data_IF_509618077477
#
_entry.id   IF_509618077477
#
_cell.length_a   1.000
_cell.length_b   1.000
_cell.length_c   1.000
_cell.angle_alpha   90.00
_cell.angle_beta   90.00
_cell.angle_gamma   90.00
#
_symmetry.space_group_name_H-M   'P 1'
#
loop_
_entity.id
_entity.type
_entity.pdbx_description
1 polymer ?
#
# COMPACT_ATOMS: atom_id res chain seq x y z
N UNK A 1 -55.56 106.55 -174.82
CA UNK A 1 -56.52 107.43 -174.93
C UNK A 1 -58.03 106.80 -175.48
N UNK A 2 -59.17 107.67 -175.45
CA UNK A 2 -60.66 107.78 -176.15
C UNK A 2 -61.01 106.07 -175.44
N UNK A 3 -62.01 106.28 -175.11
CA UNK A 3 -63.44 105.13 -175.73
C UNK A 3 -62.93 103.78 -174.73
N UNK A 4 -64.22 103.59 -174.43
CA UNK A 4 -65.95 103.33 -173.78
C UNK A 4 -65.78 102.69 -172.13
N UNK A 5 -66.75 103.14 -171.25
CA UNK A 5 -68.57 103.15 -171.28
C UNK A 5 -68.70 101.98 -171.00
N UNK A 6 -69.66 101.36 -169.75
CA UNK A 6 -70.31 102.54 -168.99
C UNK A 6 -71.22 101.35 -167.90
N UNK A 7 -71.43 101.51 -166.53
CA UNK A 7 -72.63 101.54 -165.24
C UNK A 7 -72.69 99.97 -164.91
N UNK A 8 -72.53 99.63 -163.56
CA UNK A 8 -73.36 98.55 -162.84
C UNK A 8 -72.86 98.27 -161.26
N UNK A 9 -73.80 99.05 -160.59
CA UNK A 9 -74.01 99.08 -158.84
C UNK A 9 -73.17 97.94 -158.68
N UNK A 10 -73.09 98.32 -157.26
CA UNK A 10 -72.24 97.00 -156.22
C UNK A 10 -72.75 97.61 -154.45
N UNK A 11 -72.92 95.97 -153.95
CA UNK A 11 -72.49 95.74 -152.66
C UNK A 11 -73.20 97.49 -151.28
N UNK A 12 -73.65 97.07 -150.47
CA UNK A 12 -73.58 97.42 -148.69
C UNK A 12 -74.14 96.27 -147.72
N UNK A 13 -75.01 95.48 -147.77
CA UNK A 13 -75.58 94.64 -146.97
C UNK A 13 -74.43 94.03 -146.22
N UNK A 14 -73.17 93.44 -146.43
CA UNK A 14 -72.19 92.21 -146.32
C UNK A 14 -71.38 92.98 -145.31
N UNK A 15 -71.25 94.11 -145.11
CA UNK A 15 -70.25 95.26 -144.33
C UNK A 15 -71.00 94.87 -142.34
N UNK A 16 -72.14 94.84 -142.33
CA UNK A 16 -72.30 95.19 -140.96
C UNK A 16 -72.47 94.29 -140.05
N UNK A 17 -72.49 92.79 -140.36
CA UNK A 17 -71.81 91.80 -139.67
C UNK A 17 -70.82 91.22 -139.28
N UNK A 18 -69.69 91.94 -139.72
CA UNK A 18 -68.37 91.61 -139.58
C UNK A 18 -68.07 92.22 -138.24
N UNK A 19 -68.80 93.72 -137.93
CA UNK A 19 -68.22 95.00 -136.95
C UNK A 19 -68.95 94.02 -135.64
N UNK A 20 -69.95 93.51 -135.53
CA UNK A 20 -70.47 93.10 -134.38
C UNK A 20 -69.92 92.19 -133.71
N UNK A 21 -69.34 90.83 -134.32
CA UNK A 21 -68.58 89.92 -133.74
C UNK A 21 -67.36 90.71 -133.37
N UNK A 22 -66.50 90.99 -133.63
CA UNK A 22 -64.81 91.87 -133.39
C UNK A 22 -65.00 92.68 -131.85
N UNK A 23 -66.43 93.37 -131.27
CA UNK A 23 -66.35 94.14 -130.16
C UNK A 23 -66.55 92.86 -129.41
N UNK A 24 -67.25 91.97 -129.30
CA UNK A 24 -67.51 90.62 -128.73
C UNK A 24 -66.06 90.46 -128.00
N UNK A 25 -65.09 89.91 -128.99
CA UNK A 25 -63.72 89.10 -128.50
C UNK A 25 -62.63 90.06 -127.59
N UNK A 26 -63.22 91.53 -127.56
CA UNK A 26 -62.65 93.12 -127.22
C UNK A 26 -62.57 92.78 -125.72
N UNK A 27 -64.05 92.36 -125.32
CA UNK A 27 -65.05 92.33 -124.15
C UNK A 27 -63.80 91.21 -123.69
N UNK A 28 -64.11 90.39 -123.83
CA UNK A 28 -63.57 88.94 -123.03
C UNK A 28 -62.01 89.05 -123.01
N UNK A 29 -61.38 89.63 -123.88
CA UNK A 29 -59.91 90.03 -123.41
C UNK A 29 -59.65 90.59 -122.28
N UNK A 30 -60.29 91.39 -121.80
CA UNK A 30 -60.69 92.65 -120.93
C UNK A 30 -60.98 91.63 -119.71
N UNK A 31 -62.09 91.10 -119.31
CA UNK A 31 -62.28 90.22 -118.58
C UNK A 31 -61.42 89.21 -118.18
N UNK A 32 -60.69 88.83 -119.27
CA UNK A 32 -59.25 87.71 -118.72
C UNK A 32 -57.84 88.39 -117.61
N UNK A 33 -57.65 89.60 -118.32
CA UNK A 33 -56.54 90.18 -117.84
C UNK A 33 -56.77 90.54 -116.44
N UNK A 34 -58.31 91.21 -116.02
CA UNK A 34 -58.76 91.47 -114.71
C UNK A 34 -58.66 89.98 -113.63
N UNK A 35 -58.63 88.86 -114.11
CA UNK A 35 -58.91 87.73 -113.57
C UNK A 35 -57.62 87.50 -113.09
N UNK A 36 -56.60 87.23 -114.31
CA UNK A 36 -55.19 87.24 -113.76
C UNK A 36 -54.13 88.00 -112.64
N UNK A 37 -54.80 89.53 -112.36
CA UNK A 37 -54.67 90.57 -111.37
C UNK A 37 -55.36 89.65 -110.65
N UNK A 38 -56.29 89.13 -110.03
CA UNK A 38 -56.62 88.60 -109.10
C UNK A 38 -56.21 87.72 -108.63
N UNK A 39 -55.59 86.24 -109.68
CA UNK A 39 -55.03 84.94 -109.09
C UNK A 39 -53.92 85.40 -108.74
N UNK A 40 -52.77 86.77 -109.41
CA UNK A 40 -51.55 87.08 -108.75
C UNK A 40 -51.82 87.41 -107.29
N UNK A 41 -52.79 88.42 -107.13
CA UNK A 41 -53.08 88.98 -105.44
C UNK A 41 -52.79 87.93 -104.82
N UNK A 42 -54.39 86.74 -104.84
CA UNK A 42 -54.81 85.46 -104.26
C UNK A 42 -53.29 84.52 -103.70
N UNK A 43 -52.41 84.75 -105.21
CA UNK A 43 -50.97 84.35 -104.40
C UNK A 43 -50.28 84.57 -103.43
N UNK A 44 -49.97 85.98 -103.81
CA UNK A 44 -49.49 86.88 -102.51
C UNK A 44 -49.61 86.92 -101.22
N UNK A 45 -50.89 86.68 -100.56
CA UNK A 45 -52.14 86.56 -100.35
C UNK A 45 -51.76 85.16 -99.69
N UNK A 46 -50.99 84.13 -99.71
CA UNK A 46 -51.00 82.79 -99.74
C UNK A 46 -49.51 82.68 -98.79
N UNK A 47 -48.59 83.26 -99.42
CA UNK A 47 -47.21 83.73 -99.16
C UNK A 47 -46.99 84.66 -97.73
N UNK A 48 -47.47 85.31 -97.75
CA UNK A 48 -47.78 86.10 -96.42
C UNK A 48 -48.69 85.58 -95.48
N UNK A 49 -49.39 84.93 -95.98
CA UNK A 49 -50.32 83.79 -94.49
C UNK A 49 -48.78 82.93 -93.51
N UNK A 50 -49.10 82.85 -92.72
CA UNK A 50 -48.14 82.58 -91.77
C UNK A 50 -48.06 80.97 -91.45
N UNK A 51 -49.27 80.64 -92.24
CA UNK A 51 -49.26 78.69 -92.16
C UNK A 51 -48.20 78.13 -92.31
N UNK A 52 -47.43 78.17 -93.29
CA UNK A 52 -46.04 77.09 -94.13
C UNK A 52 -45.28 77.27 -92.37
N UNK A 53 -44.94 78.07 -91.68
CA UNK A 53 -44.13 78.45 -90.89
C UNK A 53 -44.51 78.03 -89.70
N UNK A 54 -45.82 77.94 -89.37
CA UNK A 54 -46.98 77.53 -87.95
C UNK A 54 -46.47 75.45 -87.93
N UNK A 55 -46.76 75.37 -89.67
CA UNK A 55 -46.33 73.50 -89.81
C UNK A 55 -45.09 73.44 -89.84
N UNK A 56 -44.43 73.82 -90.05
CA UNK A 56 -42.91 73.73 -89.82
C UNK A 56 -42.53 73.19 -88.15
N UNK A 57 -43.38 74.53 -87.00
CA UNK A 57 -42.82 74.65 -85.96
C UNK A 57 -43.60 73.69 -85.38
N UNK A 58 -45.20 72.77 -85.53
CA UNK A 58 -45.56 72.11 -85.23
C UNK A 58 -45.46 71.11 -85.90
N UNK A 59 -44.26 70.72 -86.62
CA UNK A 59 -43.64 69.24 -87.06
C UNK A 59 -42.44 69.41 -85.94
N UNK A 60 -41.76 70.22 -86.08
CA UNK A 60 -40.82 69.78 -84.93
C UNK A 60 -41.10 70.33 -83.61
N UNK A 61 -42.01 70.47 -82.67
CA UNK A 61 -42.81 70.07 -81.17
C UNK A 61 -43.37 68.85 -81.38
N UNK A 62 -43.55 68.27 -82.62
CA UNK A 62 -44.03 66.63 -82.27
C UNK A 62 -42.87 65.84 -82.62
N UNK A 63 -41.90 65.82 -83.50
CA UNK A 63 -40.44 65.53 -83.18
C UNK A 63 -39.81 65.66 -82.14
N UNK A 64 -39.68 66.95 -81.54
CA UNK A 64 -39.02 66.46 -80.13
C UNK A 64 -40.09 65.51 -79.01
N UNK A 65 -41.06 66.13 -79.21
CA UNK A 65 -42.10 65.00 -77.70
C UNK A 65 -42.27 63.51 -78.39
N UNK A 66 -42.00 63.37 -79.23
CA UNK A 66 -41.74 61.59 -79.89
C UNK A 66 -40.57 61.70 -79.35
N UNK A 67 -39.14 62.34 -79.41
CA UNK A 67 -38.00 62.08 -78.82
C UNK A 67 -38.22 61.89 -77.71
N UNK A 68 -38.95 63.04 -76.84
CA UNK A 68 -38.94 62.83 -75.21
C UNK A 68 -40.06 61.40 -74.80
N UNK A 69 -40.80 61.45 -75.76
CA UNK A 69 -41.30 59.91 -75.41
C UNK A 69 -40.88 58.55 -75.57
N UNK A 70 -39.91 58.61 -76.79
CA UNK A 70 -38.86 57.61 -76.61
C UNK A 70 -38.12 57.29 -75.62
N UNK A 71 -37.53 58.61 -75.01
CA UNK A 71 -36.20 58.65 -73.99
C UNK A 71 -37.43 58.08 -72.69
N UNK A 72 -38.76 58.42 -72.68
CA UNK A 72 -39.43 58.58 -71.11
C UNK A 72 -39.46 56.80 -71.26
N UNK A 73 -39.98 56.24 -72.15
CA UNK A 73 -40.36 54.58 -72.41
C UNK A 73 -38.97 53.90 -72.11
N UNK A 74 -37.98 54.59 -72.88
CA UNK A 74 -36.85 53.65 -72.71
C UNK A 74 -36.02 53.48 -70.99
N UNK A 75 -36.50 54.91 -70.33
CA UNK A 75 -36.37 54.86 -69.06
C UNK A 75 -37.10 54.24 -67.69
N UNK A 76 -38.24 53.82 -68.35
CA UNK A 76 -39.86 53.03 -67.83
C UNK A 76 -38.91 51.81 -68.00
N UNK A 77 -38.56 51.32 -69.27
CA UNK A 77 -38.30 50.07 -69.29
C UNK A 77 -36.75 49.62 -68.29
N UNK A 78 -35.94 50.32 -68.74
CA UNK A 78 -34.67 50.56 -67.54
C UNK A 78 -35.08 50.12 -66.46
N UNK A 79 -35.74 51.06 -65.73
CA UNK A 79 -36.22 51.14 -64.62
C UNK A 79 -37.23 49.88 -63.81
N UNK A 80 -37.84 49.02 -64.97
CA UNK A 80 -38.85 48.05 -64.96
C UNK A 80 -37.44 46.68 -64.78
N UNK A 81 -36.56 46.57 -65.38
CA UNK A 81 -35.65 45.50 -65.82
C UNK A 81 -35.01 46.02 -64.07
N UNK A 82 -34.44 46.92 -63.66
CA UNK A 82 -33.68 47.15 -62.62
C UNK A 82 -34.72 47.18 -61.35
N UNK A 83 -36.36 47.16 -61.67
CA UNK A 83 -36.94 46.54 -60.59
C UNK A 83 -36.72 45.20 -60.30
N UNK A 84 -36.95 43.92 -61.44
CA UNK A 84 -36.73 42.55 -61.70
C UNK A 84 -35.90 42.36 -61.07
N UNK A 85 -34.68 42.98 -61.54
CA UNK A 85 -33.50 42.26 -60.60
C UNK A 85 -33.45 42.62 -59.28
N UNK A 86 -33.36 43.56 -58.39
CA UNK A 86 -33.74 43.80 -57.25
C UNK A 86 -34.63 42.97 -56.67
N UNK A 87 -35.55 42.59 -57.15
CA UNK A 87 -36.98 41.71 -56.53
C UNK A 87 -36.45 40.38 -56.92
N UNK A 88 -35.64 40.14 -57.72
CA UNK A 88 -35.34 38.41 -57.80
C UNK A 88 -33.74 38.44 -56.54
N UNK A 89 -32.95 39.47 -56.53
CA UNK A 89 -32.22 39.57 -55.59
C UNK A 89 -32.82 39.90 -53.97
N UNK A 90 -33.65 40.11 -53.71
CA UNK A 90 -34.52 40.25 -52.76
C UNK A 90 -34.69 38.61 -52.27
N UNK A 91 -35.92 38.12 -53.28
CA UNK A 91 -36.18 36.90 -52.93
C UNK A 91 -35.17 36.01 -52.72
N UNK A 92 -33.83 35.78 -53.46
CA UNK A 92 -33.03 35.18 -53.17
C UNK A 92 -32.05 34.87 -51.76
N UNK A 93 -31.73 36.28 -51.24
CA UNK A 93 -31.75 36.90 -49.81
C UNK A 93 -32.16 36.46 -48.69
N UNK A 94 -33.88 36.33 -49.05
CA UNK A 94 -34.81 35.61 -48.08
C UNK A 94 -34.91 34.47 -48.28
N UNK A 95 -34.18 33.67 -49.48
CA UNK A 95 -34.01 31.93 -48.92
C UNK A 95 -33.00 31.61 -48.64
N UNK A 96 -31.78 32.49 -49.20
CA UNK A 96 -30.46 32.01 -48.47
C UNK A 96 -30.70 32.62 -46.77
N UNK A 97 -31.72 33.56 -46.34
CA UNK A 97 -31.64 33.92 -44.88
C UNK A 97 -32.04 32.78 -44.28
N UNK A 98 -33.19 32.46 -44.82
CA UNK A 98 -34.10 30.93 -44.13
C UNK A 98 -33.56 29.87 -44.06
N UNK A 99 -32.18 29.22 -45.26
CA UNK A 99 -31.27 28.14 -44.91
C UNK A 99 -30.57 28.74 -44.05
N UNK A 100 -30.03 29.43 -43.96
CA UNK A 100 -28.80 29.78 -42.58
C UNK A 100 -29.70 29.66 -41.48
N UNK A 101 -30.73 30.06 -41.22
CA UNK A 101 -31.65 30.09 -40.03
C UNK A 101 -31.39 28.55 -39.45
N UNK A 102 -32.21 27.79 -41.03
CA UNK A 102 -32.37 26.62 -40.21
C UNK A 102 -31.31 25.48 -40.26
N UNK A 103 -30.15 26.20 -40.56
CA UNK A 103 -28.79 25.44 -40.60
C UNK A 103 -28.60 25.62 -38.81
N UNK A 104 -28.76 26.84 -38.69
CA UNK A 104 -28.31 27.12 -37.29
C UNK A 104 -28.56 26.47 -36.52
N UNK A 105 -30.32 26.19 -36.35
CA UNK A 105 -31.28 25.73 -35.95
C UNK A 105 -30.81 24.10 -35.54
N UNK A 106 -30.18 23.74 -36.75
CA UNK A 106 -29.80 22.11 -36.61
C UNK A 106 -28.48 22.00 -35.97
N UNK A 107 -27.12 23.08 -36.28
CA UNK A 107 -26.05 22.55 -35.58
C UNK A 107 -26.62 23.29 -34.12
N UNK A 108 -27.33 23.97 -32.95
CA UNK A 108 -27.57 24.21 -32.13
C UNK A 108 -28.13 23.18 -31.55
N UNK A 109 -28.89 22.22 -32.27
CA UNK A 109 -29.21 20.93 -31.42
C UNK A 109 -28.26 20.03 -31.42
N UNK A 110 -27.81 19.86 -32.43
CA UNK A 110 -26.67 19.09 -32.53
C UNK A 110 -25.46 18.96 -31.43
N UNK A 111 -24.96 20.41 -31.00
CA UNK A 111 -24.01 20.78 -30.36
C UNK A 111 -24.37 20.55 -29.03
N UNK A 112 -25.76 20.57 -28.42
CA UNK A 112 -26.48 19.98 -27.49
C UNK A 112 -26.96 18.74 -26.82
N UNK A 113 -27.05 17.36 -28.07
CA UNK A 113 -27.10 16.79 -28.17
C UNK A 113 -25.43 15.89 -27.49
N UNK A 114 -24.54 16.83 -28.35
CA UNK A 114 -23.46 16.19 -28.26
C UNK A 114 -22.66 16.20 -26.41
N UNK A 115 -23.05 17.95 -26.24
CA UNK A 115 -22.97 17.83 -24.58
C UNK A 115 -23.72 17.22 -23.74
N UNK A 116 -24.73 16.46 -24.23
CA UNK A 116 -25.52 15.85 -22.72
C UNK A 116 -25.07 14.62 -22.72
N UNK A 117 -24.18 14.06 -24.17
CA UNK A 117 -23.59 12.67 -24.42
C UNK A 117 -22.02 12.69 -23.58
N UNK A 118 -21.63 14.26 -23.48
CA UNK A 118 -20.48 14.09 -22.59
C UNK A 118 -20.83 14.10 -20.97
N UNK A 119 -21.99 14.60 -20.82
CA UNK A 119 -22.30 15.23 -19.19
C UNK A 119 -22.58 13.43 -18.83
N UNK A 120 -23.12 12.49 -19.61
CA UNK A 120 -23.53 11.37 -19.29
C UNK A 120 -21.99 10.25 -19.00
N UNK A 121 -21.19 11.08 -19.97
CA UNK A 121 -20.00 9.89 -20.08
C UNK A 121 -18.81 10.14 -19.47
N UNK A 122 -19.44 11.54 -18.69
CA UNK A 122 -18.31 11.95 -17.84
C UNK A 122 -18.87 11.46 -16.17
N UNK A 123 -20.37 11.58 -15.93
CA UNK A 123 -20.61 11.01 -15.28
C UNK A 123 -20.34 9.90 -14.32
N UNK A 124 -20.42 8.98 -15.79
CA UNK A 124 -20.69 7.39 -15.56
C UNK A 124 -18.82 6.79 -15.27
N UNK A 125 -17.47 7.73 -15.91
CA UNK A 125 -16.38 7.72 -15.59
C UNK A 125 -16.38 8.06 -13.76
N UNK A 126 -16.91 9.20 -13.91
CA UNK A 126 -16.88 9.00 -12.27
C UNK A 126 -16.84 8.04 -11.05
N UNK A 127 -18.26 8.00 -11.78
CA UNK A 127 -18.85 6.83 -10.55
C UNK A 127 -18.23 5.14 -10.63
N UNK A 128 -17.32 4.91 -12.21
CA UNK A 128 -16.64 3.93 -11.99
C UNK A 128 -15.32 4.43 -11.30
N UNK A 129 -14.86 5.66 -11.49
CA UNK A 129 -13.32 5.79 -10.40
C UNK A 129 -13.92 6.23 -9.15
N UNK A 130 -15.02 6.00 -8.42
CA UNK A 130 -15.21 6.26 -6.92
C UNK A 130 -15.28 4.54 -6.96
N UNK A 131 -16.17 3.55 -7.32
CA UNK A 131 -16.22 2.27 -7.19
C UNK A 131 -14.82 1.99 -7.30
N UNK A 132 -14.39 2.21 -8.15
CA UNK A 132 -12.40 1.40 -8.20
C UNK A 132 -11.86 1.84 -7.02
N UNK A 133 -12.17 3.20 -6.36
CA UNK A 133 -11.36 3.93 -5.15
C UNK A 133 -11.06 3.18 -4.01
N UNK A 134 -13.08 2.81 -3.70
CA UNK A 134 -13.35 2.05 -2.95
C UNK A 134 -13.11 -0.08 -2.84
N UNK A 135 -12.76 -0.35 -3.77
CA UNK A 135 -12.27 -1.46 -4.09
C UNK A 135 -10.69 -1.65 -3.61
N UNK A 136 -9.99 -0.55 -4.09
CA UNK A 136 -8.61 -0.07 -3.64
C UNK A 136 -8.47 0.08 -1.93
N UNK A 137 -9.04 0.89 -1.60
CA UNK A 137 -9.29 1.02 0.10
C UNK A 137 -9.67 -0.01 0.49
N UNK A 138 -10.70 -1.11 0.44
CA UNK A 138 -10.99 -2.93 1.12
C UNK A 138 -9.74 -3.50 0.70
N UNK A 139 -8.81 -3.86 -0.35
CA UNK A 139 -7.97 -4.52 -0.84
C UNK A 139 -6.88 -3.78 -0.16
N UNK A 140 -6.10 -2.79 0.35
CA UNK A 140 -5.39 -2.12 1.16
C UNK A 140 -5.96 -2.91 2.47
N UNK A 141 -7.17 -2.31 3.24
CA UNK A 141 -7.60 -2.84 4.83
C UNK A 141 -6.97 -4.48 4.88
N UNK A 142 -7.53 -5.54 3.75
CA UNK A 142 -7.02 -6.76 3.57
C UNK A 142 -5.90 -6.95 3.78
N UNK A 143 -4.86 -6.44 2.64
CA UNK A 143 -3.51 -6.51 2.89
C UNK A 143 -3.07 -5.80 4.02
N UNK A 144 -3.21 -5.15 5.19
CA UNK A 144 -2.72 -4.94 6.30
C UNK A 144 -2.92 -5.70 7.10
N UNK A 145 -4.35 -6.26 7.08
CA UNK A 145 -4.71 -7.85 7.99
C UNK A 145 -4.20 -8.44 8.30
N UNK A 146 -3.58 -9.16 6.62
CA UNK A 146 -3.12 -10.16 5.95
C UNK A 146 -1.48 -9.97 6.53
N UNK A 147 -1.03 -8.30 6.39
CA UNK A 147 0.68 -8.40 6.82
C UNK A 147 0.99 -8.58 8.16
N UNK A 148 -0.58 -7.74 9.05
CA UNK A 148 -0.58 -8.30 10.39
C UNK A 148 -0.70 -9.49 11.35
N UNK A 149 -1.36 -10.48 10.77
CA UNK A 149 -2.02 -11.93 10.64
C UNK A 149 -0.34 -12.41 10.37
N UNK A 150 0.35 -12.54 9.20
CA UNK A 150 1.52 -13.17 8.88
C UNK A 150 2.70 -12.64 9.84
N UNK A 151 2.92 -11.48 10.09
CA UNK A 151 3.62 -10.72 11.48
C UNK A 151 3.72 -11.49 12.61
N UNK A 152 1.89 -11.93 12.82
CA UNK A 152 1.84 -12.25 14.31
C UNK A 152 2.41 -14.13 14.23
N UNK A 153 2.09 -14.50 13.05
CA UNK A 153 2.56 -15.89 12.70
C UNK A 153 3.93 -16.20 13.30
N UNK A 154 4.86 -15.23 12.02
CA UNK A 154 6.05 -15.60 12.22
C UNK A 154 6.75 -14.76 13.34
N UNK A 155 6.23 -14.05 14.10
CA UNK A 155 7.00 -13.34 15.09
C UNK A 155 7.08 -14.80 16.37
N UNK A 156 8.75 -14.91 16.58
CA UNK A 156 9.10 -15.96 17.50
C UNK A 156 9.19 -15.68 18.69
N UNK A 157 9.14 -13.76 18.82
CA UNK A 157 9.48 -13.05 20.03
C UNK A 157 8.42 -13.42 20.96
N UNK A 158 8.29 -13.54 22.65
CA UNK A 158 7.13 -13.60 23.38
C UNK A 158 6.78 -11.95 23.56
N UNK A 159 6.06 -11.64 23.70
CA UNK A 159 5.72 -10.02 23.91
C UNK A 159 5.92 -9.56 25.56
N UNK A 160 6.42 -8.01 25.79
CA UNK A 160 7.26 -7.71 26.97
C UNK A 160 6.51 -7.98 28.37
N UNK A 161 5.47 -8.16 28.08
CA UNK A 161 4.19 -8.41 29.29
C UNK A 161 4.40 -9.83 29.36
N UNK A 162 4.77 -11.27 28.45
CA UNK A 162 4.52 -12.32 28.72
C UNK A 162 5.76 -13.00 30.04
N UNK A 163 5.60 -13.98 30.41
CA UNK A 163 6.25 -14.16 31.42
C UNK A 163 7.67 -15.04 31.14
N UNK A 164 7.07 -15.56 29.71
CA UNK A 164 7.97 -16.08 29.15
C UNK A 164 9.28 -15.40 28.13
N UNK A 165 9.03 -14.05 28.34
CA UNK A 165 9.92 -13.01 27.67
C UNK A 165 10.97 -13.12 28.67
N UNK A 166 12.23 -13.12 28.09
CA UNK A 166 13.68 -13.60 28.52
C UNK A 166 14.09 -12.59 29.56
N UNK A 167 13.48 -11.36 29.43
CA UNK A 167 14.18 -10.36 30.78
C UNK A 167 13.40 -10.97 32.18
N UNK A 168 11.68 -11.17 31.82
CA UNK A 168 10.80 -11.74 32.96
C UNK A 168 11.25 -13.22 33.39
N UNK A 169 11.92 -14.62 32.29
CA UNK A 169 12.47 -14.91 32.70
C UNK A 169 13.65 -15.23 33.52
N UNK A 170 14.62 -14.07 33.31
CA UNK A 170 15.67 -13.66 33.71
C UNK A 170 15.46 -13.59 35.37
N UNK A 171 14.32 -12.08 35.48
CA UNK A 171 13.90 -12.23 37.31
C UNK A 171 13.23 -13.36 37.48
N UNK A 172 12.80 -14.17 37.25
CA UNK A 172 12.16 -14.72 38.28
C UNK A 172 13.32 -16.06 38.50
N UNK A 173 14.03 -16.67 37.44
CA UNK A 173 15.47 -17.39 38.30
C UNK A 173 16.07 -16.49 38.88
N UNK A 174 16.57 -15.72 39.12
CA UNK A 174 17.06 -15.09 39.88
C UNK A 174 16.32 -14.96 41.62
N UNK A 175 15.12 -14.62 41.23
CA UNK A 175 14.01 -14.86 42.13
C UNK A 175 14.10 -16.03 43.60
N UNK A 176 14.24 -16.97 42.47
CA UNK A 176 13.90 -18.41 42.54
C UNK A 176 15.66 -19.19 43.43
N UNK A 177 16.42 -18.22 42.73
CA UNK A 177 17.94 -18.71 43.51
C UNK A 177 17.66 -18.13 44.55
N UNK A 178 17.42 -17.21 45.26
CA UNK A 178 17.28 -16.44 46.26
C UNK A 178 16.26 -17.27 47.42
N UNK A 179 15.01 -18.01 46.77
CA UNK A 179 14.39 -19.08 47.81
C UNK A 179 14.90 -20.23 47.68
N UNK A 180 16.31 -20.82 47.09
CA UNK A 180 16.75 -22.21 46.78
C UNK A 180 18.08 -21.97 47.95
N UNK A 181 18.73 -20.74 47.95
CA UNK A 181 19.66 -20.66 48.94
C UNK A 181 19.19 -20.31 50.22
N UNK A 182 17.86 -19.99 50.39
CA UNK A 182 17.07 -19.75 51.68
C UNK A 182 16.61 -21.08 52.65
N UNK A 183 16.15 -22.06 51.38
CA UNK A 183 15.69 -23.59 51.29
C UNK A 183 17.04 -24.43 52.06
N UNK A 184 18.20 -23.92 51.75
CA UNK A 184 19.81 -24.78 51.64
C UNK A 184 20.08 -23.92 52.59
N UNK A 185 20.02 -23.14 53.46
CA UNK A 185 21.12 -23.13 54.23
C UNK A 185 20.80 -22.96 55.64
N UNK A 186 22.28 -23.37 56.20
CA UNK A 186 21.83 -24.48 57.54
C UNK A 186 21.94 -23.37 58.72
N UNK A 187 21.26 -22.59 58.71
CA UNK A 187 21.42 -21.35 59.87
C UNK A 187 20.72 -21.75 61.36
N UNK A 188 21.56 -21.23 62.18
CA UNK A 188 21.44 -21.37 63.70
C UNK A 188 21.72 -22.83 63.97
N UNK A 189 20.97 -23.06 65.39
CA UNK A 189 20.83 -24.61 65.76
C UNK A 189 19.84 -25.35 65.66
N UNK A 190 18.94 -24.81 64.70
CA UNK A 190 17.51 -25.68 63.91
C UNK A 190 17.68 -26.82 63.07
N UNK A 191 19.34 -26.78 62.86
CA UNK A 191 19.52 -27.96 61.71
C UNK A 191 21.30 -28.79 62.62
N UNK A 192 20.81 -29.91 62.46
CA UNK A 192 21.76 -31.06 62.45
C UNK A 192 22.43 -31.63 61.39
N UNK A 193 23.73 -31.75 60.68
CA UNK A 193 24.34 -31.85 59.88
C UNK A 193 24.71 -33.71 60.10
N UNK A 194 24.24 -33.91 59.04
CA UNK A 194 24.67 -35.42 59.02
C UNK A 194 25.74 -35.98 58.20
N UNK A 195 27.45 -35.49 58.93
CA UNK A 195 28.87 -35.37 58.47
C UNK A 195 28.99 -36.25 57.78
N UNK A 196 29.52 -37.95 58.35
CA UNK A 196 29.58 -38.81 57.50
C UNK A 196 28.77 -38.95 56.03
N UNK A 197 27.44 -38.50 55.43
CA UNK A 197 27.25 -38.02 54.79
C UNK A 197 27.49 -36.61 53.98
N UNK A 198 27.29 -35.89 54.48
CA UNK A 198 28.41 -34.60 53.36
C UNK A 198 29.49 -35.24 53.35
N UNK A 199 30.33 -35.91 54.17
CA UNK A 199 31.64 -36.23 53.18
C UNK A 199 32.04 -37.41 52.24
N UNK A 200 30.91 -38.48 52.19
CA UNK A 200 30.32 -38.90 51.09
C UNK A 200 30.23 -38.30 50.05
N UNK A 201 29.49 -37.56 49.99
CA UNK A 201 29.30 -36.49 48.65
C UNK A 201 30.25 -35.47 48.10
N UNK A 202 31.01 -35.01 49.13
CA UNK A 202 31.97 -34.12 48.99
C UNK A 202 32.97 -35.09 47.83
N UNK A 203 33.58 -35.88 48.80
CA UNK A 203 34.43 -37.35 47.55
C UNK A 203 33.80 -37.41 46.38
N UNK A 204 32.70 -37.56 46.17
CA UNK A 204 31.94 -38.18 45.13
C UNK A 204 31.79 -36.60 44.12
N UNK A 205 32.15 -35.19 44.62
CA UNK A 205 32.02 -33.95 44.08
C UNK A 205 33.56 -33.63 43.74
N UNK A 206 34.65 -33.99 44.43
CA UNK A 206 36.33 -34.28 44.26
C UNK A 206 36.04 -32.95 45.40
N UNK A 207 35.29 -32.75 45.96
CA UNK A 207 35.29 -31.40 46.41
C UNK A 207 36.07 -31.43 47.80
N UNK A 208 37.08 -30.25 48.49
CA UNK A 208 38.00 -30.11 49.34
C UNK A 208 37.75 -29.33 50.47
N UNK A 209 36.21 -28.72 50.25
CA UNK A 209 35.30 -27.89 51.23
C UNK A 209 34.95 -29.07 53.00
N UNK A 210 35.15 -28.23 53.62
CA UNK A 210 34.96 -29.02 55.02
C UNK A 210 33.78 -28.53 55.46
N UNK A 211 33.73 -30.13 56.18
CA UNK A 211 32.23 -30.81 56.42
C UNK A 211 31.66 -30.10 57.98
N UNK A 212 32.25 -29.47 58.35
CA UNK A 212 31.46 -28.27 59.09
C UNK A 212 31.06 -27.16 58.87
N UNK A 213 31.88 -26.85 57.59
CA UNK A 213 31.99 -25.14 56.60
C UNK A 213 30.32 -25.25 56.30
N UNK A 214 29.30 -24.81 57.22
CA UNK A 214 27.85 -24.21 56.75
C UNK A 214 27.54 -24.22 55.60
N UNK A 215 28.17 -22.98 54.80
CA UNK A 215 27.97 -22.51 53.56
C UNK A 215 28.33 -23.42 52.25
N UNK A 216 29.35 -24.13 52.40
CA UNK A 216 29.59 -25.25 51.50
C UNK A 216 28.78 -26.29 51.21
N UNK A 217 28.32 -27.01 52.25
CA UNK A 217 27.35 -27.51 52.91
C UNK A 217 26.16 -27.31 52.14
N UNK A 218 25.46 -26.02 51.70
CA UNK A 218 24.60 -25.41 51.83
C UNK A 218 24.53 -25.63 50.69
N UNK A 219 25.42 -25.36 49.82
CA UNK A 219 25.98 -25.05 48.03
C UNK A 219 26.39 -26.21 47.86
N UNK A 220 26.54 -27.64 48.21
CA UNK A 220 25.96 -28.71 48.26
C UNK A 220 25.03 -29.20 47.79
N UNK A 221 23.77 -28.88 48.90
CA UNK A 221 22.48 -29.01 49.05
C UNK A 221 21.37 -28.08 47.83
N UNK A 222 22.32 -27.11 46.75
CA UNK A 222 21.37 -26.43 46.36
C UNK A 222 21.91 -27.53 44.63
N UNK A 223 23.00 -27.36 44.57
CA UNK A 223 23.25 -29.19 43.27
C UNK A 223 22.94 -29.80 43.66
N UNK A 224 22.34 -30.88 44.82
CA UNK A 224 21.68 -31.71 44.29
C UNK A 224 20.49 -31.45 44.70
N UNK A 225 19.89 -30.23 44.89
CA UNK A 225 18.13 -29.84 44.87
C UNK A 225 17.89 -30.16 43.17
N UNK A 226 18.85 -29.10 42.15
CA UNK A 226 18.09 -28.96 41.18
C UNK A 226 18.76 -29.90 40.20
N UNK A 227 19.79 -31.31 40.37
CA UNK A 227 19.78 -32.39 39.42
C UNK A 227 18.92 -33.07 40.34
N UNK A 228 18.23 -33.24 41.18
CA UNK A 228 16.95 -34.29 41.64
C UNK A 228 16.06 -33.99 41.02
N UNK A 229 15.89 -32.50 40.78
CA UNK A 229 14.42 -31.99 40.10
C UNK A 229 14.70 -32.31 38.46
N UNK A 230 15.62 -31.69 37.87
CA UNK A 230 15.70 -32.24 36.33
C UNK A 230 15.72 -33.76 35.77
N UNK A 231 16.60 -34.57 36.98
CA UNK A 231 16.32 -36.06 37.04
C UNK A 231 15.54 -36.48 37.40
N UNK A 232 14.27 -36.23 38.07
CA UNK A 232 13.18 -36.76 38.05
C UNK A 232 12.33 -36.68 36.81
N UNK A 233 12.46 -35.45 36.05
CA UNK A 233 11.51 -34.92 35.00
C UNK A 233 12.31 -35.73 33.93
N UNK A 234 13.41 -35.89 34.08
CA UNK A 234 13.83 -36.99 32.55
C UNK A 234 13.85 -37.95 32.85
N UNK A 235 13.82 -39.09 34.42
CA UNK A 235 12.97 -40.08 34.86
C UNK A 235 11.94 -40.25 34.18
N UNK A 236 10.63 -39.32 34.76
CA UNK A 236 9.35 -39.36 34.48
C UNK A 236 9.24 -39.34 32.79
N UNK A 237 9.76 -38.76 32.14
CA UNK A 237 9.28 -38.99 31.05
C UNK A 237 9.60 -40.35 29.84
N UNK A 238 11.09 -40.72 30.62
CA UNK A 238 11.28 -41.94 29.54
C UNK A 238 10.61 -43.29 30.24
N UNK A 239 10.21 -43.15 31.31
CA UNK A 239 9.55 -44.52 31.83
C UNK A 239 8.12 -43.87 30.73
N UNK A 240 7.49 -43.30 30.60
CA UNK A 240 6.42 -43.05 30.05
C UNK A 240 6.40 -43.16 28.24
N UNK A 241 7.43 -42.62 27.42
CA UNK A 241 7.60 -43.05 26.58
C UNK A 241 7.76 -44.43 25.95
N UNK A 242 7.60 -45.10 26.96
CA UNK A 242 7.29 -47.07 26.91
C UNK A 242 6.05 -47.33 26.50
N UNK A 243 5.13 -46.26 27.05
CA UNK A 243 3.80 -46.59 27.22
C UNK A 243 2.66 -45.49 26.52
N UNK A 244 3.21 -44.72 25.46
CA UNK A 244 2.06 -43.65 24.68
C UNK A 244 1.18 -44.09 23.80
N UNK A 245 1.08 -44.88 23.35
CA UNK A 245 0.11 -46.18 23.00
C UNK A 245 -0.85 -46.08 23.52
N UNK A 246 -0.96 -46.24 25.29
CA UNK A 246 -2.18 -46.43 25.94
C UNK A 246 -2.99 -45.10 26.26
N UNK A 247 -4.02 -45.25 25.02
CA UNK A 247 -4.68 -43.73 25.04
C UNK A 247 -5.92 -43.27 26.51
N UNK A 248 -6.06 -44.24 27.08
CA UNK A 248 -7.15 -44.25 28.35
C UNK A 248 -6.32 -43.98 29.58
N UNK A 249 -5.05 -43.24 29.62
CA UNK A 249 -4.98 -43.02 31.05
C UNK A 249 -4.17 -41.71 30.98
N UNK A 250 -5.47 -40.80 31.97
CA UNK A 250 -5.58 -39.23 32.15
C UNK A 250 -3.66 -38.56 32.64
N UNK A 251 -3.32 -39.97 33.66
CA UNK A 251 -2.46 -38.96 33.78
C UNK A 251 -0.67 -38.90 33.52
N UNK A 252 -0.78 -39.39 32.12
CA UNK A 252 0.19 -39.52 31.45
C UNK A 252 0.20 -38.51 30.42
N UNK A 253 -0.76 -37.73 30.32
CA UNK A 253 -0.98 -36.27 29.03
C UNK A 253 -0.27 -35.67 28.88
N UNK A 254 0.90 -35.28 30.03
CA UNK A 254 1.64 -33.94 29.95
C UNK A 254 2.85 -34.55 29.15
N UNK A 255 3.70 -36.06 29.51
CA UNK A 255 4.27 -36.78 28.84
C UNK A 255 4.30 -37.00 27.81
N UNK A 256 2.70 -37.73 27.62
CA UNK A 256 2.18 -37.57 25.85
C UNK A 256 2.68 -36.56 25.16
N UNK A 257 2.12 -35.60 25.43
CA UNK A 257 2.21 -34.01 24.99
C UNK A 257 3.59 -33.37 24.49
N UNK A 258 5.05 -33.67 25.49
CA UNK A 258 6.15 -33.91 25.01
C UNK A 258 6.89 -34.49 24.25
N UNK A 259 6.43 -35.89 24.04
CA UNK A 259 6.90 -36.38 22.96
C UNK A 259 6.37 -36.52 21.58
N UNK A 260 4.87 -36.14 21.81
CA UNK A 260 4.21 -35.77 20.56
C UNK A 260 4.48 -34.85 20.01
N UNK A 261 5.29 -33.25 21.13
CA UNK A 261 5.42 -32.73 19.95
C UNK A 261 6.69 -32.71 19.57
N UNK A 262 7.71 -33.43 20.33
CA UNK A 262 9.27 -34.10 19.85
C UNK A 262 8.96 -34.35 18.70
N UNK A 263 8.69 -35.25 18.60
CA UNK A 263 8.23 -36.25 17.60
C UNK A 263 8.02 -35.39 16.11
N UNK A 264 6.76 -34.47 16.44
CA UNK A 264 6.33 -33.69 14.91
C UNK A 264 7.21 -32.32 14.56
N UNK A 265 8.21 -31.96 16.19
CA UNK A 265 9.41 -31.05 15.53
C UNK A 265 10.30 -31.75 14.43
N UNK A 266 10.68 -33.12 14.74
CA UNK A 266 11.23 -33.92 13.86
C UNK A 266 10.55 -34.09 12.41
N UNK A 267 9.61 -33.95 12.53
CA UNK A 267 8.68 -34.33 11.28
C UNK A 267 9.01 -33.11 10.19
N UNK A 268 8.81 -32.11 11.01
CA UNK A 268 8.84 -30.79 10.64
C UNK A 268 10.20 -30.49 9.71
N UNK A 269 11.51 -30.92 10.86
CA UNK A 269 12.46 -30.68 10.40
C UNK A 269 12.97 -32.07 9.07
N UNK A 270 12.37 -32.86 8.82
CA UNK A 270 12.66 -33.58 7.93
C UNK A 270 12.09 -32.98 6.63
N UNK A 271 10.98 -32.79 6.86
CA UNK A 271 10.17 -32.06 5.93
C UNK A 271 10.58 -31.00 5.21
N UNK A 272 10.86 -29.68 6.11
CA UNK A 272 11.56 -28.68 6.02
C UNK A 272 13.63 -29.04 4.83
N UNK A 273 13.67 -29.62 5.42
CA UNK A 273 14.85 -30.20 4.96
C UNK A 273 14.68 -31.24 3.41
N UNK A 274 13.73 -31.73 3.12
CA UNK A 274 13.75 -32.90 2.02
C UNK A 274 13.21 -32.16 1.24
N UNK A 275 11.71 -30.96 1.44
CA UNK A 275 11.00 -30.91 0.29
C UNK A 275 11.45 -29.38 0.11
N UNK A 276 11.52 -29.09 -1.57
CA UNK A 276 11.51 -27.77 -1.80
C UNK A 276 9.97 -26.36 -1.60
N UNK A 277 10.64 -25.19 -0.96
CA UNK A 277 9.74 -24.36 -0.62
C UNK A 277 10.54 -23.70 -0.01
N UNK A 278 10.47 -22.21 -0.45
CA UNK A 278 10.99 -20.93 0.73
C UNK A 278 9.97 -20.03 1.18
N UNK A 279 9.01 -20.88 1.77
CA UNK A 279 7.84 -20.03 2.79
C UNK A 279 8.26 -19.68 4.28
N UNK A 280 8.58 -18.52 4.39
CA UNK A 280 8.60 -17.96 5.72
C UNK A 280 8.34 -18.71 7.24
N UNK A 281 6.79 -19.87 6.65
CA UNK A 281 6.32 -20.46 8.05
C UNK A 281 6.33 -21.63 8.20
N UNK A 282 7.33 -22.27 7.32
CA UNK A 282 8.04 -23.48 7.01
C UNK A 282 9.13 -23.98 8.00
N UNK A 283 9.80 -22.93 7.92
CA UNK A 283 11.63 -22.44 8.63
C UNK A 283 11.11 -22.32 10.09
N UNK A 284 10.04 -21.85 10.51
CA UNK A 284 9.53 -21.43 11.95
C UNK A 284 8.64 -22.63 12.75
N UNK A 285 8.12 -23.37 11.97
CA UNK A 285 7.11 -23.82 12.24
C UNK A 285 7.02 -24.91 13.29
N UNK A 286 8.74 -25.41 13.38
CA UNK A 286 9.26 -26.15 14.53
C UNK A 286 9.19 -24.92 16.01
N UNK A 287 9.48 -23.94 15.97
CA UNK A 287 9.81 -22.83 16.83
C UNK A 287 8.33 -22.46 17.57
N UNK A 288 7.94 -22.40 16.59
CA UNK A 288 6.25 -22.61 16.94
C UNK A 288 5.91 -23.46 18.21
N UNK A 289 5.72 -24.55 17.37
CA UNK A 289 5.78 -25.67 18.49
C UNK A 289 6.06 -26.24 19.82
N UNK A 290 7.52 -26.27 19.59
CA UNK A 290 8.19 -26.61 20.78
C UNK A 290 7.56 -24.81 21.73
N UNK A 291 7.55 -23.67 21.49
CA UNK A 291 7.19 -22.21 22.32
C UNK A 291 5.94 -22.66 23.27
N UNK A 292 4.80 -22.89 22.33
CA UNK A 292 3.67 -22.93 22.26
C UNK A 292 3.46 -23.98 23.55
N UNK A 293 3.36 -25.64 23.27
CA UNK A 293 3.65 -26.45 23.94
C UNK A 293 4.60 -26.28 25.15
N UNK A 294 5.69 -26.10 24.80
CA UNK A 294 6.23 -25.71 26.21
C UNK A 294 5.69 -24.57 27.26
N UNK A 295 5.83 -23.94 26.70
CA UNK A 295 4.42 -22.69 27.53
C UNK A 295 3.13 -22.95 28.13
N UNK A 296 2.42 -24.05 27.01
CA UNK A 296 1.09 -24.67 27.92
C UNK A 296 1.52 -25.46 29.01
N UNK A 297 2.80 -26.50 29.00
CA UNK A 297 3.19 -27.29 30.18
C UNK A 297 3.35 -26.46 31.29
N UNK A 298 4.32 -26.03 30.91
CA UNK A 298 4.38 -24.89 31.91
C UNK A 298 3.69 -24.13 32.91
N UNK A 299 2.83 -23.80 32.34
CA UNK A 299 1.30 -22.97 33.04
C UNK A 299 0.46 -24.04 33.60
N UNK A 300 0.34 -24.99 33.05
CA UNK A 300 -1.69 -26.07 32.94
C UNK A 300 -0.85 -27.24 33.32
N UNK A 301 0.13 -27.73 32.80
CA UNK A 301 0.51 -29.22 33.55
C UNK A 301 1.93 -29.19 34.75
N UNK A 302 2.67 -28.77 34.45
CA UNK A 302 3.58 -29.25 35.99
C UNK A 302 3.58 -28.10 37.24
N UNK A 303 2.85 -26.93 36.39
CA UNK A 303 3.16 -25.24 37.05
C UNK A 303 2.17 -25.45 38.42
N UNK A 304 0.40 -26.15 38.50
CA UNK A 304 -0.30 -26.56 39.45
C UNK A 304 0.04 -26.90 40.71
N UNK A 305 -0.12 -26.37 41.61
CA UNK A 305 -0.47 -26.41 42.68
C UNK A 305 -0.93 -28.27 43.19
N UNK A 306 -0.91 -29.01 43.93
CA UNK A 306 -1.58 -30.10 44.17
C UNK A 306 -1.27 -30.97 43.09
N UNK A 307 -1.00 -30.75 42.42
CA UNK A 307 -0.19 -32.21 40.86
C UNK A 307 0.55 -32.84 41.50
N UNK A 308 -0.13 -34.25 41.37
CA UNK A 308 0.40 -36.02 42.09
C UNK A 308 2.06 -35.75 41.52
N UNK A 309 2.42 -35.39 40.42
CA UNK A 309 3.97 -35.85 40.44
C UNK A 309 4.58 -34.53 40.89
N UNK A 310 4.17 -33.62 41.41
CA UNK A 310 4.79 -32.70 42.02
C UNK A 310 4.71 -32.49 43.34
N UNK A 311 3.52 -33.46 43.58
CA UNK A 311 3.87 -33.96 45.57
C UNK A 311 4.88 -34.80 45.73
N UNK A 312 4.77 -35.86 44.56
CA UNK A 312 6.11 -37.17 44.53
C UNK A 312 7.07 -36.37 44.48
N UNK A 313 7.51 -35.69 43.71
CA UNK A 313 8.94 -34.84 43.62
C UNK A 313 9.37 -34.23 45.29
N UNK A 314 8.52 -33.29 45.36
CA UNK A 314 8.26 -32.82 46.88
C UNK A 314 8.86 -33.58 47.61
N UNK A 315 8.29 -34.93 47.67
CA UNK A 315 7.96 -35.50 48.97
C UNK A 315 9.64 -36.51 48.65
N UNK A 316 10.04 -36.96 47.76
CA UNK A 316 11.47 -37.25 47.04
C UNK A 316 12.70 -36.44 47.47
N UNK A 317 12.35 -35.45 46.62
CA UNK A 317 13.20 -33.99 47.40
C UNK A 317 13.92 -34.06 48.92
N UNK A 318 12.34 -33.73 50.05
CA UNK A 318 12.77 -33.86 51.22
C UNK A 318 13.37 -35.26 51.83
N UNK A 319 12.92 -36.55 51.18
CA UNK A 319 13.58 -37.08 51.78
C UNK A 319 15.26 -36.69 51.10
N UNK A 320 15.58 -36.60 50.33
CA UNK A 320 16.76 -36.60 49.37
C UNK A 320 17.32 -36.00 50.77
N UNK A 321 17.23 -34.53 50.94
CA UNK A 321 17.77 -33.49 51.90
C UNK A 321 17.75 -33.91 53.41
N UNK A 322 16.76 -35.10 53.91
CA UNK A 322 17.45 -35.55 55.61
C UNK A 322 18.32 -36.63 55.17
N UNK A 323 18.64 -37.04 54.04
CA UNK A 323 19.47 -37.76 54.53
C UNK A 323 21.02 -37.03 55.05
N UNK A 324 20.83 -36.04 54.35
CA UNK A 324 22.27 -35.06 54.98
C UNK A 324 22.03 -33.83 55.99
N UNK A 325 20.86 -33.37 56.48
CA UNK A 325 20.72 -32.82 57.22
C UNK A 325 18.83 -32.98 58.41
N UNK A 326 19.14 -32.96 59.45
CA UNK A 326 17.80 -33.30 60.32
C UNK A 326 17.36 -31.93 60.45
N UNK A 327 16.17 -31.66 60.77
CA UNK A 327 15.33 -30.31 60.94
C UNK A 327 14.82 -30.58 62.38
N UNK A 328 15.43 -29.82 63.57
CA UNK A 328 14.93 -30.33 64.82
C UNK A 328 13.88 -29.26 65.51
N UNK A 329 13.31 -28.07 64.82
CA UNK A 329 12.76 -27.19 65.30
C UNK A 329 11.51 -27.57 64.62
N UNK A 330 10.15 -27.85 64.58
CA UNK A 330 9.17 -28.19 64.22
C UNK A 330 8.20 -27.23 62.97
N UNK A 331 8.55 -25.75 63.74
CA UNK A 331 8.49 -24.32 63.26
C UNK A 331 9.43 -24.04 61.96
N UNK A 332 10.49 -24.81 61.96
CA UNK A 332 11.15 -24.69 60.72
C UNK A 332 11.12 -25.55 59.88
N UNK A 333 10.74 -26.81 60.09
CA UNK A 333 10.51 -27.88 59.33
C UNK A 333 9.09 -27.88 58.71
N UNK A 334 8.21 -27.04 59.14
CA UNK A 334 6.91 -26.78 58.30
C UNK A 334 7.05 -25.61 56.97
N UNK A 335 7.56 -24.29 57.90
CA UNK A 335 8.22 -23.93 56.85
C UNK A 335 9.14 -24.32 55.37
N UNK A 336 9.75 -25.37 55.75
CA UNK A 336 10.92 -26.28 54.59
C UNK A 336 10.20 -26.93 54.07
N UNK A 337 9.28 -27.71 54.47
CA UNK A 337 7.85 -28.29 53.66
C UNK A 337 6.77 -27.63 52.87
N UNK A 338 6.67 -25.84 53.02
CA UNK A 338 5.87 -25.11 52.26
C UNK A 338 6.96 -24.74 51.25
N UNK A 339 8.09 -24.34 51.57
CA UNK A 339 9.46 -23.75 50.71
C UNK A 339 9.62 -24.62 49.32
N UNK A 340 9.69 -26.37 50.05
CA UNK A 340 10.23 -27.22 48.80
C UNK A 340 9.19 -27.19 47.54
N UNK A 341 8.09 -27.03 48.18
CA UNK A 341 6.72 -26.81 47.59
C UNK A 341 6.99 -25.74 46.16
N UNK A 342 7.00 -24.61 46.64
CA UNK A 342 7.58 -23.47 45.65
C UNK A 342 8.92 -23.99 45.18
N UNK A 343 9.83 -24.62 45.48
CA UNK A 343 11.26 -24.58 45.14
C UNK A 343 10.83 -25.71 43.74
N UNK A 344 10.39 -26.65 43.81
CA UNK A 344 10.08 -28.23 42.63
C UNK A 344 8.50 -27.46 41.79
N UNK A 345 7.95 -27.06 41.88
CA UNK A 345 7.04 -25.87 40.51
C UNK A 345 7.91 -25.19 40.47
N UNK A 346 8.86 -24.35 40.65
CA UNK A 346 8.96 -23.20 40.40
C UNK A 346 10.36 -23.65 39.41
N UNK A 347 11.51 -24.65 39.92
CA UNK A 347 12.52 -25.04 39.16
C UNK A 347 11.75 -25.92 37.95
N UNK A 348 10.65 -26.97 38.36
CA UNK A 348 10.42 -27.39 36.98
C UNK A 348 9.29 -26.45 36.16
N UNK A 349 9.26 -25.39 36.52
CA UNK A 349 8.35 -24.85 35.62
C UNK A 349 9.38 -24.23 34.77
N UNK A 350 10.68 -23.67 35.48
CA UNK A 350 11.53 -23.00 34.78
C UNK A 350 12.58 -23.80 33.95
N UNK A 351 13.12 -24.77 34.45
CA UNK A 351 13.99 -25.65 33.76
C UNK A 351 13.44 -26.36 32.88
N UNK A 352 12.79 -27.15 32.56
CA UNK A 352 12.12 -27.89 32.15
C UNK A 352 11.12 -27.67 31.29
N UNK A 353 10.62 -26.36 31.24
CA UNK A 353 9.79 -26.12 30.59
C UNK A 353 10.25 -24.65 29.53
N UNK A 354 10.41 -23.06 30.34
CA UNK A 354 10.81 -21.90 30.08
C UNK A 354 11.86 -21.55 29.22
N UNK A 355 12.39 -22.37 29.66
CA UNK A 355 14.11 -22.54 28.83
C UNK A 355 14.13 -22.63 27.94
N UNK A 356 12.61 -24.22 27.35
CA UNK A 356 12.57 -24.81 26.13
C UNK A 356 11.80 -23.49 25.27
N UNK A 357 10.87 -22.40 25.98
CA UNK A 357 10.43 -21.65 24.91
C UNK A 357 11.05 -20.69 24.60
N UNK A 358 12.41 -20.52 25.10
CA UNK A 358 13.17 -19.35 24.36
C UNK A 358 13.72 -19.82 22.48
N UNK A 359 14.02 -18.68 22.08
CA UNK A 359 14.65 -18.75 20.85
C UNK A 359 15.80 -17.72 20.65
N UNK A 360 17.09 -18.45 20.51
CA UNK A 360 17.04 -19.64 20.65
C UNK A 360 17.00 -20.02 21.97
N UNK A 361 17.03 -21.64 21.88
CA UNK A 361 16.43 -22.68 23.09
C UNK A 361 17.91 -22.22 24.17
N UNK A 362 17.60 -22.02 25.45
CA UNK A 362 18.14 -21.96 26.55
C UNK A 362 18.86 -23.15 26.80
N UNK A 363 19.94 -23.04 27.57
CA UNK A 363 20.79 -23.87 28.04
C UNK A 363 21.32 -24.03 29.67
N UNK A 364 21.37 -25.44 30.42
CA UNK A 364 22.31 -24.88 31.12
C UNK A 364 23.63 -25.59 31.58
N UNK A 365 24.64 -25.08 32.44
CA UNK A 365 25.88 -25.46 32.03
C UNK A 365 26.42 -25.45 33.85
N UNK A 366 26.89 -26.54 34.29
CA UNK A 366 27.42 -27.13 35.50
C UNK A 366 28.98 -26.84 35.35
N UNK A 367 29.77 -26.74 36.09
CA UNK A 367 31.00 -26.24 36.54
C UNK A 367 31.32 -27.27 37.33
N UNK A 368 32.63 -28.43 36.61
CA UNK A 368 33.35 -29.54 37.81
C UNK A 368 34.06 -29.15 38.63
N UNK A 369 34.71 -29.77 39.52
CA UNK A 369 35.74 -29.20 40.42
C UNK A 369 37.03 -29.24 39.54
N UNK A 370 37.95 -28.46 39.69
CA UNK A 370 38.94 -28.25 39.09
C UNK A 370 38.65 -27.47 37.67
N UNK A 371 37.97 -27.15 37.39
CA UNK A 371 37.70 -26.24 36.23
C UNK A 371 37.39 -24.55 36.15
N UNK A 372 38.57 -24.05 35.17
CA UNK A 372 39.17 -22.84 35.75
C UNK A 372 37.68 -21.72 35.74
N UNK A 373 38.19 -20.42 36.53
CA UNK A 373 37.33 -19.56 36.99
C UNK A 373 37.05 -18.71 35.49
N UNK A 374 35.85 -18.34 35.60
CA UNK A 374 35.50 -17.69 34.26
C UNK A 374 34.54 -16.52 35.03
N UNK A 375 34.68 -15.08 34.68
CA UNK A 375 33.75 -13.91 35.23
C UNK A 375 33.15 -13.88 34.24
N UNK A 376 32.89 -13.91 33.36
CA UNK A 376 31.76 -14.18 32.93
C UNK A 376 30.65 -15.29 32.45
N UNK A 377 31.21 -16.65 32.62
CA UNK A 377 30.24 -17.29 32.91
C UNK A 377 29.43 -17.55 34.68
N UNK A 378 30.74 -17.35 35.37
CA UNK A 378 30.71 -16.98 36.78
C UNK A 378 30.58 -16.03 38.04
N UNK A 379 29.65 -16.69 39.27
CA UNK A 379 30.49 -15.50 40.12
C UNK A 379 30.41 -16.33 41.30
N UNK A 380 31.38 -16.04 42.47
CA UNK A 380 32.16 -16.37 43.68
C UNK A 380 32.02 -15.60 44.46
N UNK A 381 32.28 -15.73 45.71
CA UNK A 381 32.50 -15.32 46.62
C UNK A 381 34.01 -15.56 47.16
N UNK A 382 34.94 -14.93 47.06
CA UNK A 382 36.42 -15.27 47.79
C UNK A 382 36.31 -14.93 48.87
N UNK A 383 36.78 -16.16 49.55
CA UNK A 383 37.35 -15.63 51.57
C UNK A 383 39.14 -15.21 51.79
N UNK A 384 40.05 -15.13 50.92
CA UNK A 384 40.99 -15.53 50.87
C UNK A 384 41.64 -14.10 49.59
N UNK A 385 42.72 -13.74 50.32
CA UNK A 385 43.29 -12.38 50.03
C UNK A 385 44.22 -13.26 48.28
N UNK A 386 44.85 -14.30 48.49
CA UNK A 386 46.38 -14.89 47.63
C UNK A 386 45.27 -15.16 46.23
N UNK A 387 44.51 -15.23 45.35
CA UNK A 387 43.50 -15.08 44.72
C UNK A 387 44.54 -16.12 43.03
N UNK A 388 45.74 -16.09 43.45
CA UNK A 388 46.28 -17.14 42.29
C UNK A 388 46.13 -18.25 42.22
N UNK A 389 45.57 -19.16 41.02
CA UNK A 389 45.42 -19.97 40.77
C UNK A 389 44.16 -20.73 41.38
N UNK A 390 43.13 -20.26 41.42
CA UNK A 390 41.55 -20.66 41.97
C UNK A 390 41.40 -21.27 40.73
N UNK A 391 40.18 -22.16 41.44
CA UNK A 391 39.28 -22.87 40.49
C UNK A 391 38.14 -23.39 40.92
N UNK A 392 37.59 -24.05 40.25
CA UNK A 392 35.80 -24.06 40.65
C UNK A 392 36.10 -25.28 41.79
N UNK A 393 35.67 -25.27 43.05
CA UNK A 393 35.28 -26.61 44.06
C UNK A 393 34.05 -26.98 44.07
N UNK A 394 32.97 -26.02 44.17
CA UNK A 394 31.20 -26.71 43.99
C UNK A 394 30.84 -25.67 43.25
N UNK A 395 30.16 -25.99 42.14
CA UNK A 395 28.88 -25.50 41.50
C UNK A 395 28.04 -25.25 42.19
N UNK A 396 27.26 -24.70 43.16
CA UNK A 396 25.68 -24.62 43.69
C UNK A 396 24.85 -24.41 42.80
N UNK A 397 24.85 -23.59 41.83
CA UNK A 397 23.95 -23.25 40.57
C UNK A 397 24.46 -23.18 39.23
N UNK A 398 23.95 -23.55 38.47
CA UNK A 398 24.81 -23.64 37.30
C UNK A 398 23.97 -22.06 36.48
N UNK A 399 25.29 -22.25 35.20
CA UNK A 399 25.14 -21.05 34.89
C UNK A 399 23.63 -21.00 33.38
N UNK A 400 22.54 -20.31 33.06
CA UNK A 400 21.50 -20.16 32.20
C UNK A 400 21.95 -19.14 31.01
N UNK A 401 21.57 -20.38 30.02
CA UNK A 401 21.85 -18.66 28.83
C UNK A 401 21.50 -19.64 27.41
N UNK A 402 21.80 -18.43 26.23
CA UNK A 402 22.08 -19.75 25.17
C UNK A 402 23.76 -19.12 24.31
N UNK A 403 23.94 -20.64 23.91
CA UNK A 403 25.19 -21.05 23.57
C UNK A 403 26.27 -20.91 24.92
N UNK A 404 26.24 -21.36 25.86
CA UNK A 404 26.75 -21.61 26.54
C UNK A 404 28.10 -21.87 26.40
N UNK A 405 28.58 -22.95 25.54
CA UNK A 405 29.76 -23.82 24.90
C UNK A 405 30.49 -22.47 23.46
N UNK A 406 29.92 -21.82 23.25
CA UNK A 406 30.49 -20.79 22.16
C UNK A 406 31.01 -19.33 22.78
N UNK A 407 32.15 -19.00 22.54
CA UNK A 407 32.59 -17.89 24.06
C UNK A 407 32.21 -16.28 22.74
N UNK A 408 31.86 -16.57 21.42
CA UNK A 408 31.56 -15.58 20.28
C UNK A 408 30.17 -15.21 20.53
N UNK A 409 29.26 -16.05 20.99
CA UNK A 409 27.62 -16.05 21.16
C UNK A 409 27.30 -16.13 21.94
N UNK A 410 27.66 -16.18 23.03
CA UNK A 410 27.46 -16.12 24.37
C UNK A 410 26.07 -14.72 24.76
N UNK A 411 24.57 -14.99 25.22
CA UNK A 411 23.80 -14.66 25.81
C UNK A 411 23.32 -15.12 26.96
N UNK A 412 23.81 -14.50 28.18
CA UNK A 412 24.04 -15.38 29.86
C UNK A 412 23.11 -14.62 30.69
N UNK A 413 22.03 -15.05 30.75
CA UNK A 413 20.95 -14.95 31.39
C UNK A 413 20.95 -14.82 33.24
N UNK A 414 21.91 -15.65 33.80
CA UNK A 414 22.13 -16.25 34.98
C UNK A 414 23.78 -16.52 35.08
N UNK A 415 24.35 -16.46 35.73
CA UNK A 415 25.65 -17.01 36.26
C UNK A 415 26.37 -17.76 36.89
N UNK A 416 26.43 -19.03 37.08
CA UNK A 416 27.01 -19.90 37.50
C UNK A 416 27.15 -19.37 39.11
N UNK A 417 26.96 -20.12 40.66
CA UNK A 417 27.51 -19.57 42.08
C UNK A 417 28.19 -21.20 42.17
N UNK A 418 29.54 -20.46 41.81
CA UNK A 418 30.71 -21.00 42.21
C UNK A 418 31.20 -20.85 44.00
N UNK A 419 31.64 -22.43 44.31
CA UNK A 419 32.84 -21.99 45.58
C UNK A 419 34.14 -22.33 44.62
N UNK A 420 35.44 -21.53 45.56
CA UNK A 420 36.77 -22.05 45.16
C UNK A 420 37.25 -22.36 46.03
N UNK A 421 38.51 -23.45 45.41
CA UNK A 421 39.39 -23.62 46.20
C UNK A 421 40.67 -23.29 45.69
N UNK A 422 42.27 -23.50 46.19
CA UNK A 422 43.31 -23.29 45.29
C UNK A 422 43.51 -24.39 44.35
N UNK A 423 43.87 -24.72 43.58
CA UNK A 423 44.55 -25.37 42.71
C UNK A 423 45.41 -26.15 43.09
N UNK A 424 45.00 -27.67 43.53
CA UNK A 424 46.08 -28.20 44.12
C UNK A 424 47.09 -28.60 42.85
N UNK A 425 48.77 -28.30 43.63
CA UNK A 425 49.61 -28.78 42.75
C UNK A 425 49.23 -30.58 42.09
N UNK A 426 48.91 -30.79 41.21
CA UNK A 426 48.65 -32.40 40.43
C UNK A 426 50.30 -32.75 40.29
N UNK A 427 50.94 -33.47 40.66
CA UNK A 427 52.42 -34.13 40.17
C UNK A 427 52.78 -34.23 38.91
N UNK A 428 52.09 -34.48 38.17
CA UNK A 428 51.75 -34.75 36.60
C UNK A 428 51.84 -33.15 35.75
N UNK A 429 51.51 -31.92 36.50
CA UNK A 429 51.89 -30.88 35.47
C UNK A 429 53.15 -30.13 35.81
N UNK A 430 53.82 -30.35 35.01
CA UNK A 430 54.98 -28.93 34.92
C UNK A 430 54.66 -27.79 35.06
N UNK A 431 55.16 -27.08 35.78
CA UNK A 431 54.64 -25.45 35.64
C UNK A 431 55.19 -24.84 34.83
N UNK A 432 54.01 -24.65 34.29
CA UNK A 432 53.91 -23.72 32.90
C UNK A 432 55.28 -22.63 33.50
N UNK A 433 55.99 -22.14 32.44
CA UNK A 433 57.08 -21.21 31.90
C UNK A 433 56.49 -19.95 31.86
N UNK A 434 57.36 -18.57 32.27
CA UNK A 434 56.90 -17.34 31.85
C UNK A 434 57.16 -17.63 30.45
N UNK A 435 57.78 -18.15 29.34
CA UNK A 435 57.68 -18.48 27.97
C UNK A 435 56.44 -19.15 27.66
N UNK A 436 56.08 -19.97 28.28
CA UNK A 436 54.66 -20.81 27.73
C UNK A 436 53.44 -19.44 28.09
N UNK A 437 53.66 -19.02 29.49
CA UNK A 437 52.48 -18.34 29.35
C UNK A 437 52.64 -16.69 28.31
N UNK A 438 53.87 -16.37 27.98
CA UNK A 438 54.28 -15.26 26.69
C UNK A 438 53.72 -15.81 25.65
N UNK A 439 53.57 -17.45 25.13
CA UNK A 439 53.47 -17.50 23.95
C UNK A 439 51.83 -17.81 23.67
N UNK A 440 50.76 -18.18 24.95
CA UNK A 440 49.71 -18.70 25.28
C UNK A 440 49.31 -16.97 25.16
N UNK A 441 49.37 -15.91 25.80
CA UNK A 441 48.85 -14.58 25.32
C UNK A 441 48.91 -14.00 23.97
N UNK A 442 50.16 -13.92 23.27
CA UNK A 442 50.50 -13.77 21.64
C UNK A 442 49.39 -14.84 21.10
N UNK A 443 49.59 -15.79 21.49
CA UNK A 443 48.89 -16.56 20.72
C UNK A 443 47.23 -16.10 20.82
N UNK A 444 46.53 -15.37 21.95
CA UNK A 444 45.25 -15.34 21.72
C UNK A 444 44.94 -13.60 21.43
N UNK A 445 46.14 -12.82 21.09
CA UNK A 445 45.84 -11.75 20.68
C UNK A 445 46.04 -11.56 19.10
N UNK A 446 46.50 -12.75 18.57
CA UNK A 446 46.32 -13.03 17.33
C UNK A 446 45.29 -14.11 16.27
N UNK A 447 44.20 -13.83 17.37
CA UNK A 447 43.15 -14.45 16.47
C UNK A 447 41.96 -13.42 16.75
#
# INVERSE_FOLDING_TARGET
>A
MEFIKKLGSIDIYKYFTFAEENEKTIQEIRILRENNQKLQQVINNFKENNWYNHYHQMKQAYEMKSQDYTKLHTSYEDLRKTYMQIRTAYDQLVKESKEHKINAEKYSVELQNQKESWEQDEKKYLSSINILNDEIESLKLETIHYQSALGNAINVRWDDEDSNNSVNLTKDIRNLQEVLREFTFLKGKAYLVNKPKIQQILNIMNSKADIDHKPSISAVLQHLTIKKILKFYDDYIQERNRSVYNHNDNSILESRLVICAENLINLVKDFTNTREGDDNITGITEIKIRQEIYAMLGNRGFGQKGNQIMKELKRQLLKLLEHYRSITEHTVKKEQENRAEEIVLGFTRILNFRLLTQEPVATIRWFEHGEPLNEILMEWVSTDEDETNMVVDICAFPAIGVYLNDPTKWQIYIKAKVQICSESNNPQKKPETLVDRAIKTYTNLMR
#
